data_IF_405634562120
#
_entry.id   IF_405634562120
#
_cell.length_a   1.000
_cell.length_b   1.000
_cell.length_c   1.000
_cell.angle_alpha   90.00
_cell.angle_beta   90.00
_cell.angle_gamma   90.00
#
_symmetry.space_group_name_H-M   'P 1'
#
loop_
_entity.id
_entity.type
_entity.pdbx_description
1 polymer ?
2 non-polymer ?
3 non-polymer ?
4 non-polymer ?
5 non-polymer ?
6 non-polymer ?
7 water ?
#
# COMPACT_ATOMS: atom_id res chain seq x y z
N UNK A 35 1.25 -4.89 21.83
CA UNK A 35 2.17 -4.19 20.94
C UNK A 35 1.56 -2.87 20.49
N UNK A 36 2.31 -2.11 19.68
CA UNK A 36 1.79 -0.83 19.18
C UNK A 36 0.80 -1.04 18.04
N UNK A 37 1.04 -2.05 17.20
CA UNK A 37 0.05 -2.41 16.19
C UNK A 37 -1.27 -2.82 16.84
N UNK A 38 -1.20 -3.57 17.94
CA UNK A 38 -2.41 -3.98 18.63
C UNK A 38 -3.12 -2.82 19.30
N UNK A 39 -2.37 -1.86 19.84
CA UNK A 39 -2.98 -0.69 20.44
C UNK A 39 -3.67 0.17 19.39
N UNK A 40 -3.07 0.28 18.20
CA UNK A 40 -3.70 1.02 17.11
C UNK A 40 -4.91 0.27 16.58
N UNK A 41 -4.81 -1.06 16.49
CA UNK A 41 -5.94 -1.87 16.06
C UNK A 41 -7.11 -1.72 17.03
N UNK A 42 -6.83 -1.75 18.33
CA UNK A 42 -7.91 -1.63 19.32
C UNK A 42 -8.60 -0.28 19.23
N UNK A 43 -7.85 0.78 18.95
CA UNK A 43 -8.46 2.09 18.79
C UNK A 43 -9.38 2.12 17.56
N UNK A 44 -8.99 1.42 16.50
CA UNK A 44 -9.85 1.33 15.33
C UNK A 44 -11.05 0.42 15.58
N UNK A 45 -10.82 -0.69 16.29
CA UNK A 45 -11.91 -1.59 16.63
C UNK A 45 -12.99 -0.87 17.43
N UNK A 46 -12.59 -0.01 18.38
CA UNK A 46 -13.57 0.71 19.18
C UNK A 46 -14.29 1.76 18.33
N UNK A 47 -13.57 2.42 17.42
CA UNK A 47 -14.20 3.43 16.59
C UNK A 47 -15.25 2.83 15.68
N UNK A 48 -14.90 1.74 14.98
CA UNK A 48 -15.85 1.13 14.05
C UNK A 48 -17.07 0.59 14.77
N UNK A 49 -16.88 0.03 15.96
CA UNK A 49 -18.02 -0.45 16.74
C UNK A 49 -18.95 0.69 17.10
N UNK A 50 -18.38 1.87 17.40
CA UNK A 50 -19.22 3.03 17.68
C UNK A 50 -19.97 3.51 16.46
N UNK A 51 -19.29 3.61 15.32
CA UNK A 51 -19.96 4.00 14.09
C UNK A 51 -21.03 2.99 13.70
N UNK A 52 -20.78 1.71 13.94
CA UNK A 52 -21.74 0.67 13.59
C UNK A 52 -23.00 0.77 14.46
N UNK A 53 -22.83 0.96 15.76
CA UNK A 53 -23.98 1.12 16.65
C UNK A 53 -24.79 2.36 16.28
N UNK A 54 -24.12 3.45 15.95
CA UNK A 54 -24.81 4.69 15.60
C UNK A 54 -25.57 4.60 14.28
N UNK A 55 -25.25 3.61 13.44
CA UNK A 55 -25.92 3.46 12.15
C UNK A 55 -26.90 2.30 12.14
N UNK A 56 -27.18 1.70 13.29
CA UNK A 56 -28.04 0.51 13.34
C UNK A 56 -29.44 0.80 12.86
N UNK A 57 -29.91 2.03 12.99
CA UNK A 57 -31.26 2.38 12.58
C UNK A 57 -31.48 2.24 11.08
N UNK A 58 -30.42 2.09 10.28
CA UNK A 58 -30.56 1.90 8.85
C UNK A 58 -30.83 0.46 8.45
N UNK A 59 -30.94 -0.45 9.40
CA UNK A 59 -31.40 -1.80 9.12
C UNK A 59 -30.26 -2.82 9.15
N UNK A 60 -30.66 -4.09 8.97
CA UNK A 60 -29.73 -5.20 9.09
C UNK A 60 -28.89 -5.43 7.84
N UNK A 61 -29.34 -4.95 6.67
CA UNK A 61 -28.55 -5.13 5.45
C UNK A 61 -27.33 -4.22 5.47
N UNK A 62 -27.52 -2.95 5.79
CA UNK A 62 -26.39 -2.04 5.89
C UNK A 62 -25.49 -2.41 7.06
N UNK A 63 -26.08 -2.92 8.15
CA UNK A 63 -25.29 -3.39 9.28
C UNK A 63 -24.39 -4.55 8.87
N UNK A 64 -24.90 -5.44 8.02
CA UNK A 64 -24.07 -6.52 7.51
C UNK A 64 -22.94 -6.02 6.64
N UNK A 65 -23.14 -4.90 5.93
CA UNK A 65 -22.05 -4.29 5.18
C UNK A 65 -20.99 -3.74 6.14
N UNK A 66 -21.43 -3.04 7.19
CA UNK A 66 -20.49 -2.47 8.14
C UNK A 66 -19.72 -3.57 8.86
N UNK A 67 -20.42 -4.67 9.20
CA UNK A 67 -19.74 -5.80 9.83
C UNK A 67 -18.69 -6.40 8.89
N UNK A 68 -19.01 -6.51 7.60
CA UNK A 68 -18.03 -7.04 6.65
C UNK A 68 -16.82 -6.13 6.55
N UNK A 69 -17.03 -4.81 6.69
CA UNK A 69 -15.90 -3.89 6.72
C UNK A 69 -15.07 -4.08 7.99
N UNK A 70 -15.73 -4.26 9.14
CA UNK A 70 -15.03 -4.57 10.38
C UNK A 70 -14.16 -5.81 10.21
N UNK A 71 -14.78 -6.91 9.78
CA UNK A 71 -14.06 -8.17 9.63
C UNK A 71 -12.87 -8.05 8.69
N UNK A 72 -13.01 -7.24 7.63
CA UNK A 72 -11.93 -7.09 6.67
C UNK A 72 -10.79 -6.25 7.23
N UNK A 73 -11.13 -5.12 7.88
CA UNK A 73 -10.10 -4.23 8.40
C UNK A 73 -9.38 -4.86 9.58
N UNK A 74 -10.13 -5.30 10.58
CA UNK A 74 -9.57 -5.87 11.80
C UNK A 74 -9.11 -7.31 11.64
N UNK A 75 -9.24 -7.89 10.45
CA UNK A 75 -8.91 -9.29 10.24
C UNK A 75 -7.44 -9.57 10.06
N UNK A 76 -6.59 -8.71 10.59
CA UNK A 76 -5.15 -8.91 10.55
C UNK A 76 -4.45 -7.90 9.66
N UNK A 77 -3.14 -7.97 9.69
CA UNK A 77 -2.28 -7.08 8.93
C UNK A 77 -1.11 -6.62 9.79
N UNK A 78 -0.04 -6.21 9.10
CA UNK A 78 1.15 -5.74 9.81
C UNK A 78 0.96 -4.34 10.39
N UNK A 79 -0.04 -3.59 9.92
CA UNK A 79 -0.24 -2.19 10.29
C UNK A 79 1.00 -1.37 9.97
N UNK A 80 1.55 -1.59 8.77
CA UNK A 80 2.82 -0.97 8.40
C UNK A 80 2.71 0.55 8.37
N UNK A 81 1.66 1.08 7.74
CA UNK A 81 1.51 2.52 7.58
C UNK A 81 1.20 3.21 8.91
N UNK A 82 0.34 2.67 9.77
CA UNK A 82 0.20 3.28 11.11
C UNK A 82 1.49 3.30 11.90
N UNK A 83 2.30 2.23 11.81
CA UNK A 83 3.58 2.21 12.53
C UNK A 83 4.54 3.25 12.00
N UNK A 84 4.50 3.53 10.70
CA UNK A 84 5.32 4.61 10.15
C UNK A 84 4.89 5.95 10.73
N UNK A 85 3.58 6.16 10.89
CA UNK A 85 3.10 7.37 11.55
C UNK A 85 3.53 7.41 13.01
N UNK A 86 3.61 6.24 13.66
CA UNK A 86 4.05 6.20 15.04
C UNK A 86 5.51 6.64 15.15
N UNK A 87 6.38 6.12 14.29
CA UNK A 87 7.79 6.48 14.34
C UNK A 87 8.02 7.92 13.91
N UNK A 88 7.25 8.41 12.94
CA UNK A 88 7.28 9.83 12.62
C UNK A 88 6.86 10.72 13.77
N UNK A 89 6.05 10.19 14.69
CA UNK A 89 5.67 10.94 15.88
C UNK A 89 6.79 10.95 16.91
N UNK A 90 7.37 9.78 17.18
CA UNK A 90 8.44 9.66 18.16
C UNK A 90 9.68 10.44 17.75
N UNK A 91 9.91 10.59 16.44
CA UNK A 91 11.11 11.25 15.95
C UNK A 91 11.23 12.67 16.47
N UNK A 92 10.11 13.35 16.72
CA UNK A 92 10.13 14.77 17.04
C UNK A 92 9.29 15.08 18.29
N UNK A 93 8.86 14.06 19.02
CA UNK A 93 8.05 14.26 20.21
C UNK A 93 8.80 13.79 21.45
N UNK A 94 8.53 14.47 22.57
CA UNK A 94 9.16 14.15 23.84
C UNK A 94 8.50 12.96 24.54
N UNK A 95 7.33 12.53 24.09
CA UNK A 95 6.52 11.55 24.82
C UNK A 95 5.94 10.54 23.83
N UNK A 96 5.07 9.67 24.36
CA UNK A 96 4.23 8.71 23.66
C UNK A 96 2.85 9.32 23.44
N UNK A 97 2.13 8.93 22.39
CA UNK A 97 0.91 9.62 22.01
C UNK A 97 -0.33 9.15 22.77
N UNK A 98 -1.30 10.06 22.85
CA UNK A 98 -2.58 9.77 23.48
C UNK A 98 -3.34 8.72 22.68
N UNK A 99 -4.35 8.09 23.29
CA UNK A 99 -5.14 7.10 22.55
C UNK A 99 -5.82 7.68 21.31
N UNK A 100 -6.26 8.94 21.36
CA UNK A 100 -6.89 9.55 20.19
C UNK A 100 -5.90 9.73 19.04
N UNK A 101 -4.63 9.95 19.36
CA UNK A 101 -3.62 10.09 18.30
C UNK A 101 -3.30 8.74 17.70
N UNK A 102 -3.36 7.67 18.49
CA UNK A 102 -3.27 6.33 17.92
C UNK A 102 -4.46 6.04 17.00
N UNK A 103 -5.65 6.54 17.35
CA UNK A 103 -6.79 6.41 16.46
C UNK A 103 -6.56 7.15 15.15
N UNK A 104 -5.94 8.32 15.20
CA UNK A 104 -5.56 9.03 13.99
C UNK A 104 -4.64 8.18 13.11
N UNK A 105 -3.67 7.51 13.73
CA UNK A 105 -2.78 6.63 12.98
C UNK A 105 -3.57 5.48 12.36
N UNK A 106 -4.58 4.97 13.09
CA UNK A 106 -5.38 3.86 12.57
C UNK A 106 -6.21 4.26 11.36
N UNK A 107 -6.41 5.56 11.14
CA UNK A 107 -7.14 6.01 9.96
C UNK A 107 -6.41 5.60 8.68
N UNK A 108 -5.08 5.48 8.75
CA UNK A 108 -4.32 4.97 7.61
C UNK A 108 -4.70 3.54 7.30
N UNK A 109 -5.02 2.74 8.32
CA UNK A 109 -5.44 1.37 8.09
C UNK A 109 -6.81 1.31 7.44
N UNK A 110 -7.73 2.18 7.86
CA UNK A 110 -9.05 2.23 7.25
C UNK A 110 -8.97 2.79 5.83
N UNK A 111 -8.12 3.79 5.61
CA UNK A 111 -7.91 4.29 4.25
C UNK A 111 -7.34 3.20 3.36
N UNK A 112 -6.51 2.32 3.92
CA UNK A 112 -5.94 1.24 3.13
C UNK A 112 -7.00 0.22 2.73
N UNK A 113 -7.99 -0.01 3.59
CA UNK A 113 -9.11 -0.86 3.21
C UNK A 113 -9.82 -0.32 1.98
N UNK A 114 -10.00 1.01 1.93
CA UNK A 114 -10.58 1.62 0.74
C UNK A 114 -9.73 1.37 -0.49
N UNK A 115 -8.42 1.61 -0.38
CA UNK A 115 -7.54 1.42 -1.53
C UNK A 115 -7.55 -0.04 -1.98
N UNK A 116 -7.59 -0.98 -1.04
CA UNK A 116 -7.56 -2.39 -1.41
C UNK A 116 -8.88 -2.84 -2.02
N UNK A 117 -10.01 -2.39 -1.47
CA UNK A 117 -11.31 -2.82 -1.98
C UNK A 117 -11.50 -2.36 -3.41
N UNK A 118 -11.16 -1.09 -3.70
CA UNK A 118 -11.30 -0.60 -5.06
C UNK A 118 -10.21 -1.12 -5.98
N UNK A 119 -9.04 -1.45 -5.44
CA UNK A 119 -8.01 -2.08 -6.26
C UNK A 119 -8.42 -3.47 -6.73
N UNK A 120 -9.17 -4.19 -5.89
CA UNK A 120 -9.64 -5.51 -6.30
C UNK A 120 -10.65 -5.42 -7.44
N UNK A 121 -11.45 -4.36 -7.48
CA UNK A 121 -12.33 -4.15 -8.62
C UNK A 121 -11.53 -3.75 -9.84
N UNK A 122 -10.51 -2.91 -9.66
CA UNK A 122 -9.68 -2.46 -10.77
C UNK A 122 -8.91 -3.62 -11.38
N UNK A 123 -8.35 -4.49 -10.53
CA UNK A 123 -7.59 -5.63 -11.02
C UNK A 123 -8.48 -6.82 -11.39
N UNK A 124 -9.77 -6.78 -11.08
CA UNK A 124 -10.68 -7.92 -11.26
C UNK A 124 -10.14 -9.17 -10.56
N UNK A 125 -9.65 -8.99 -9.34
CA UNK A 125 -9.14 -10.10 -8.57
C UNK A 125 -10.29 -10.88 -7.93
N UNK A 126 -10.17 -12.20 -7.96
CA UNK A 126 -11.17 -13.07 -7.33
C UNK A 126 -10.91 -13.27 -5.85
N UNK A 127 -9.66 -13.28 -5.42
CA UNK A 127 -9.32 -13.49 -4.01
C UNK A 127 -8.26 -12.49 -3.57
N UNK A 128 -8.17 -12.31 -2.25
CA UNK A 128 -7.14 -11.50 -1.63
C UNK A 128 -6.72 -12.21 -0.34
N UNK A 129 -5.45 -12.59 -0.26
CA UNK A 129 -4.88 -13.26 0.91
C UNK A 129 -5.73 -14.48 1.29
N UNK A 130 -6.11 -15.26 0.28
CA UNK A 130 -6.83 -16.49 0.47
C UNK A 130 -8.34 -16.36 0.49
N UNK A 131 -8.85 -15.17 0.83
CA UNK A 131 -10.28 -14.96 1.01
C UNK A 131 -10.90 -14.36 -0.25
N UNK A 132 -12.20 -14.57 -0.47
CA UNK A 132 -12.86 -13.96 -1.63
C UNK A 132 -12.84 -12.44 -1.53
N UNK A 133 -12.66 -11.78 -2.67
CA UNK A 133 -12.76 -10.34 -2.71
C UNK A 133 -14.22 -9.91 -2.50
N UNK A 134 -14.40 -8.62 -2.21
CA UNK A 134 -15.72 -8.11 -1.83
C UNK A 134 -16.75 -8.39 -2.93
N UNK A 135 -16.40 -8.14 -4.19
CA UNK A 135 -17.36 -8.34 -5.26
C UNK A 135 -17.80 -9.80 -5.36
N UNK A 136 -16.93 -10.74 -4.98
CA UNK A 136 -17.32 -12.14 -4.96
C UNK A 136 -18.16 -12.49 -3.75
N UNK A 137 -17.83 -11.92 -2.58
CA UNK A 137 -18.64 -12.17 -1.39
C UNK A 137 -20.08 -11.72 -1.58
N UNK A 138 -20.26 -10.52 -2.15
CA UNK A 138 -21.59 -9.96 -2.29
C UNK A 138 -22.35 -10.56 -3.48
N UNK A 139 -21.63 -11.00 -4.52
CA UNK A 139 -22.27 -11.78 -5.56
C UNK A 139 -22.73 -13.14 -5.02
N UNK A 140 -21.96 -13.74 -4.11
CA UNK A 140 -22.37 -15.00 -3.50
C UNK A 140 -23.54 -14.80 -2.55
N UNK A 141 -23.55 -13.71 -1.79
CA UNK A 141 -24.71 -13.37 -0.98
C UNK A 141 -25.96 -13.23 -1.85
N UNK A 142 -25.82 -12.58 -3.02
CA UNK A 142 -26.91 -12.47 -3.97
C UNK A 142 -27.43 -13.84 -4.38
N UNK A 143 -26.52 -14.75 -4.75
CA UNK A 143 -26.94 -16.08 -5.20
C UNK A 143 -27.55 -16.89 -4.05
N UNK A 144 -26.94 -16.81 -2.86
CA UNK A 144 -27.43 -17.59 -1.73
C UNK A 144 -28.88 -17.29 -1.37
N UNK A 145 -29.38 -16.10 -1.70
CA UNK A 145 -30.75 -15.71 -1.39
C UNK A 145 -31.66 -15.71 -2.61
N UNK A 146 -31.18 -16.25 -3.73
CA UNK A 146 -31.94 -16.30 -4.98
C UNK A 146 -32.49 -14.93 -5.35
N UNK A 147 -31.68 -13.90 -5.12
CA UNK A 147 -32.05 -12.55 -5.51
C UNK A 147 -32.08 -12.44 -7.03
N UNK A 148 -32.74 -11.39 -7.51
CA UNK A 148 -32.90 -11.20 -8.94
C UNK A 148 -31.83 -10.26 -9.50
N UNK A 149 -31.74 -10.22 -10.81
CA UNK A 149 -30.71 -9.45 -11.49
C UNK A 149 -29.42 -10.23 -11.58
N UNK A 150 -28.39 -9.53 -12.04
CA UNK A 150 -27.07 -10.13 -12.15
C UNK A 150 -26.40 -10.19 -10.79
N UNK A 151 -25.99 -11.37 -10.32
CA UNK A 151 -25.22 -11.42 -9.06
C UNK A 151 -23.93 -10.65 -9.14
N UNK A 152 -23.27 -10.66 -10.29
CA UNK A 152 -21.98 -9.99 -10.44
C UNK A 152 -22.13 -8.47 -10.47
N UNK A 153 -23.22 -7.97 -11.04
CA UNK A 153 -23.49 -6.54 -10.99
C UNK A 153 -23.75 -6.08 -9.56
N UNK A 154 -24.44 -6.89 -8.78
CA UNK A 154 -24.67 -6.57 -7.37
C UNK A 154 -23.35 -6.58 -6.60
N UNK A 155 -22.55 -7.63 -6.78
CA UNK A 155 -21.28 -7.72 -6.07
C UNK A 155 -20.35 -6.58 -6.41
N UNK A 156 -20.33 -6.15 -7.67
CA UNK A 156 -19.50 -5.02 -8.06
C UNK A 156 -20.03 -3.72 -7.45
N UNK A 157 -21.35 -3.54 -7.47
CA UNK A 157 -21.95 -2.34 -6.88
C UNK A 157 -21.67 -2.29 -5.38
N UNK A 158 -21.90 -3.40 -4.68
CA UNK A 158 -21.68 -3.44 -3.24
C UNK A 158 -20.21 -3.22 -2.91
N UNK A 159 -19.30 -3.74 -3.74
CA UNK A 159 -17.88 -3.55 -3.49
C UNK A 159 -17.49 -2.08 -3.62
N UNK A 160 -18.05 -1.39 -4.61
CA UNK A 160 -17.82 0.05 -4.75
C UNK A 160 -18.25 0.77 -3.48
N UNK A 161 -19.44 0.46 -2.97
CA UNK A 161 -19.96 1.15 -1.80
C UNK A 161 -19.18 0.80 -0.54
N UNK A 162 -18.71 -0.44 -0.44
CA UNK A 162 -17.89 -0.84 0.70
C UNK A 162 -16.61 -0.02 0.77
N UNK A 163 -15.89 0.08 -0.36
CA UNK A 163 -14.70 0.90 -0.38
C UNK A 163 -14.98 2.36 -0.10
N UNK A 164 -16.08 2.88 -0.68
CA UNK A 164 -16.50 4.25 -0.40
C UNK A 164 -16.71 4.46 1.10
N UNK A 165 -17.38 3.51 1.76
CA UNK A 165 -17.63 3.62 3.19
C UNK A 165 -16.32 3.68 3.98
N UNK A 166 -15.38 2.80 3.66
CA UNK A 166 -14.10 2.79 4.37
C UNK A 166 -13.40 4.14 4.26
N UNK A 167 -13.58 4.82 3.12
CA UNK A 167 -12.84 6.05 2.90
C UNK A 167 -13.49 7.24 3.58
N UNK A 168 -14.83 7.30 3.60
CA UNK A 168 -15.47 8.41 4.30
C UNK A 168 -15.28 8.27 5.80
N UNK A 169 -15.27 7.03 6.31
CA UNK A 169 -15.04 6.83 7.73
C UNK A 169 -13.59 7.06 8.12
N UNK A 170 -12.65 6.72 7.23
CA UNK A 170 -11.25 7.05 7.49
C UNK A 170 -11.07 8.55 7.60
N UNK A 171 -11.72 9.32 6.73
CA UNK A 171 -11.62 10.77 6.87
C UNK A 171 -12.39 11.27 8.08
N UNK A 172 -13.49 10.60 8.46
CA UNK A 172 -14.20 11.00 9.67
C UNK A 172 -13.31 10.87 10.90
N UNK A 173 -12.40 9.89 10.91
CA UNK A 173 -11.45 9.76 12.00
C UNK A 173 -10.53 10.97 12.05
N UNK A 174 -9.98 11.35 10.89
CA UNK A 174 -9.05 12.48 10.85
C UNK A 174 -9.76 13.77 11.28
N UNK A 175 -10.99 13.96 10.82
CA UNK A 175 -11.75 15.14 11.21
C UNK A 175 -12.02 15.15 12.71
N UNK A 176 -12.40 13.99 13.26
CA UNK A 176 -12.81 13.93 14.66
C UNK A 176 -11.62 14.05 15.60
N UNK A 177 -10.51 13.38 15.28
CA UNK A 177 -9.32 13.46 16.13
C UNK A 177 -8.73 14.86 16.10
N UNK A 178 -8.67 15.47 14.91
CA UNK A 178 -8.18 16.84 14.80
C UNK A 178 -8.97 17.80 15.67
N UNK A 179 -10.30 17.71 15.59
CA UNK A 179 -11.16 18.67 16.28
C UNK A 179 -11.02 18.54 17.79
N UNK A 180 -10.91 17.32 18.31
CA UNK A 180 -11.09 17.06 19.72
C UNK A 180 -9.81 16.69 20.45
N UNK A 181 -8.65 16.68 19.78
CA UNK A 181 -7.43 16.20 20.42
C UNK A 181 -6.16 16.91 19.98
N UNK A 182 -6.19 17.78 18.97
CA UNK A 182 -4.97 18.39 18.45
C UNK A 182 -5.04 19.90 18.57
N UNK A 183 -3.89 20.51 18.83
CA UNK A 183 -3.79 21.96 18.75
C UNK A 183 -4.10 22.41 17.33
N UNK A 184 -4.70 23.59 17.14
CA UNK A 184 -5.08 24.02 15.78
C UNK A 184 -3.91 24.05 14.80
N UNK A 185 -2.68 24.23 15.29
CA UNK A 185 -1.52 24.13 14.41
C UNK A 185 -1.29 22.69 13.97
N UNK A 186 -1.45 21.73 14.89
CA UNK A 186 -1.29 20.33 14.53
C UNK A 186 -2.37 19.89 13.55
N UNK A 187 -3.58 20.46 13.66
CA UNK A 187 -4.65 20.14 12.73
C UNK A 187 -4.28 20.53 11.30
N UNK A 188 -3.79 21.77 11.13
CA UNK A 188 -3.42 22.25 9.79
C UNK A 188 -2.34 21.38 9.16
N UNK A 189 -1.35 20.98 9.94
CA UNK A 189 -0.29 20.14 9.40
C UNK A 189 -0.81 18.75 9.06
N UNK A 190 -1.70 18.21 9.89
CA UNK A 190 -2.25 16.88 9.62
C UNK A 190 -3.09 16.89 8.36
N UNK A 191 -3.89 17.92 8.16
CA UNK A 191 -4.77 17.97 6.98
C UNK A 191 -3.95 18.05 5.69
N UNK A 192 -2.86 18.81 5.69
CA UNK A 192 -2.04 18.89 4.50
C UNK A 192 -1.48 17.53 4.12
N UNK A 193 -1.08 16.74 5.12
CA UNK A 193 -0.59 15.39 4.83
C UNK A 193 -1.74 14.49 4.39
N UNK A 194 -2.91 14.65 5.01
CA UNK A 194 -4.06 13.82 4.64
C UNK A 194 -4.49 14.08 3.21
N UNK A 195 -4.47 15.34 2.78
CA UNK A 195 -4.83 15.66 1.40
C UNK A 195 -3.80 15.13 0.42
N UNK A 196 -2.52 15.18 0.80
CA UNK A 196 -1.47 14.69 -0.10
C UNK A 196 -1.55 13.18 -0.29
N UNK A 197 -1.74 12.43 0.80
CA UNK A 197 -1.63 10.98 0.72
C UNK A 197 -2.76 10.41 -0.13
N UNK A 198 -3.95 10.99 -0.04
CA UNK A 198 -5.09 10.49 -0.80
C UNK A 198 -5.05 10.98 -2.24
N UNK A 199 -4.53 12.18 -2.46
CA UNK A 199 -4.32 12.66 -3.82
C UNK A 199 -3.24 11.86 -4.54
N UNK A 200 -2.19 11.47 -3.82
CA UNK A 200 -1.06 10.78 -4.46
C UNK A 200 -1.37 9.31 -4.72
N UNK A 201 -2.12 8.66 -3.82
CA UNK A 201 -2.48 7.26 -4.05
C UNK A 201 -3.47 7.16 -5.19
N UNK A 202 -4.35 8.16 -5.34
CA UNK A 202 -5.28 8.17 -6.47
C UNK A 202 -4.55 8.42 -7.77
N UNK A 203 -3.59 9.34 -7.76
CA UNK A 203 -2.78 9.57 -8.95
C UNK A 203 -1.93 8.38 -9.32
N UNK A 204 -1.36 7.71 -8.31
CA UNK A 204 -0.56 6.52 -8.58
C UNK A 204 -1.38 5.40 -9.18
N UNK A 205 -2.61 5.20 -8.70
CA UNK A 205 -3.48 4.18 -9.27
C UNK A 205 -3.82 4.49 -10.72
N UNK A 206 -4.18 5.74 -10.99
CA UNK A 206 -4.54 6.09 -12.37
C UNK A 206 -3.33 5.99 -13.29
N UNK A 207 -2.18 6.48 -12.84
CA UNK A 207 -0.96 6.33 -13.63
C UNK A 207 -0.63 4.86 -13.88
N UNK A 208 -0.91 4.00 -12.89
CA UNK A 208 -0.59 2.58 -13.05
C UNK A 208 -1.47 1.94 -14.11
N UNK A 209 -2.78 2.21 -14.10
CA UNK A 209 -3.65 1.61 -15.10
C UNK A 209 -3.38 2.22 -16.48
N UNK A 210 -2.97 3.49 -16.53
CA UNK A 210 -2.58 4.08 -17.80
C UNK A 210 -1.28 3.46 -18.31
N UNK A 211 -0.34 3.18 -17.40
CA UNK A 211 0.92 2.56 -17.80
C UNK A 211 0.69 1.16 -18.38
N UNK A 212 -0.23 0.39 -17.81
CA UNK A 212 -0.53 -0.93 -18.35
C UNK A 212 -1.28 -0.83 -19.68
N UNK A 213 -2.25 0.08 -19.76
CA UNK A 213 -3.03 0.22 -20.99
C UNK A 213 -2.17 0.73 -22.14
N UNK A 214 -1.35 1.76 -21.89
CA UNK A 214 -0.49 2.32 -22.92
C UNK A 214 0.76 1.50 -23.17
N UNK A 215 1.00 0.47 -22.36
CA UNK A 215 2.21 -0.36 -22.46
C UNK A 215 3.48 0.48 -22.29
N UNK A 216 3.49 1.32 -21.26
CA UNK A 216 4.65 2.14 -20.94
C UNK A 216 5.79 1.24 -20.47
N UNK A 217 6.81 1.10 -21.31
CA UNK A 217 7.92 0.19 -21.03
C UNK A 217 8.99 0.79 -20.12
N UNK A 218 9.14 2.10 -20.13
CA UNK A 218 10.33 2.73 -19.57
C UNK A 218 10.45 2.45 -18.07
N UNK A 219 11.69 2.46 -17.59
CA UNK A 219 11.92 2.40 -16.16
C UNK A 219 11.37 3.65 -15.48
N UNK A 220 11.41 4.79 -16.17
CA UNK A 220 10.94 6.05 -15.58
C UNK A 220 9.44 5.99 -15.30
N UNK A 221 8.66 5.43 -16.23
CA UNK A 221 7.22 5.32 -16.01
C UNK A 221 6.92 4.47 -14.78
N UNK A 222 7.60 3.33 -14.64
CA UNK A 222 7.38 2.47 -13.49
C UNK A 222 7.88 3.13 -12.21
N UNK A 223 8.99 3.86 -12.29
CA UNK A 223 9.50 4.58 -11.13
C UNK A 223 8.53 5.67 -10.69
N UNK A 224 7.93 6.38 -11.63
CA UNK A 224 6.96 7.43 -11.32
C UNK A 224 5.77 6.84 -10.56
N UNK A 225 5.24 5.71 -11.02
CA UNK A 225 4.12 5.07 -10.35
C UNK A 225 4.54 4.61 -8.95
N UNK A 226 5.74 4.03 -8.86
CA UNK A 226 6.21 3.54 -7.56
C UNK A 226 6.39 4.67 -6.56
N UNK A 227 6.76 5.86 -7.02
CA UNK A 227 6.93 6.99 -6.12
C UNK A 227 5.61 7.40 -5.48
N UNK A 228 4.53 7.36 -6.24
CA UNK A 228 3.22 7.74 -5.71
C UNK A 228 2.57 6.60 -4.94
N UNK A 229 2.59 5.39 -5.50
CA UNK A 229 1.89 4.28 -4.88
C UNK A 229 2.62 3.71 -3.67
N UNK A 230 3.96 3.68 -3.70
CA UNK A 230 4.73 3.05 -2.64
C UNK A 230 5.48 4.07 -1.78
N UNK A 231 6.32 4.91 -2.39
CA UNK A 231 7.11 5.86 -1.61
C UNK A 231 6.22 6.80 -0.82
N UNK A 232 5.34 7.52 -1.52
CA UNK A 232 4.46 8.49 -0.86
C UNK A 232 3.45 7.79 0.03
N UNK A 233 2.67 6.86 -0.55
CA UNK A 233 1.49 6.34 0.14
C UNK A 233 1.85 5.42 1.29
N UNK A 234 2.95 4.68 1.17
CA UNK A 234 3.30 3.69 2.19
C UNK A 234 4.33 4.21 3.20
N UNK A 235 5.28 5.03 2.77
CA UNK A 235 6.38 5.43 3.66
C UNK A 235 6.32 6.92 4.00
N UNK A 236 6.47 7.79 3.00
CA UNK A 236 6.71 9.20 3.25
C UNK A 236 5.53 9.86 3.96
N UNK A 237 4.36 9.82 3.34
CA UNK A 237 3.19 10.46 3.95
C UNK A 237 2.80 9.86 5.29
N UNK A 238 2.82 8.53 5.49
CA UNK A 238 2.58 8.03 6.87
C UNK A 238 3.54 8.60 7.89
N UNK A 239 4.84 8.59 7.61
CA UNK A 239 5.83 9.22 8.49
C UNK A 239 5.46 10.67 8.79
N UNK A 240 5.12 11.43 7.74
CA UNK A 240 4.83 12.85 7.91
C UNK A 240 3.54 13.09 8.69
N UNK A 241 2.60 12.14 8.64
CA UNK A 241 1.38 12.27 9.45
C UNK A 241 1.72 12.27 10.93
N UNK A 242 2.67 11.43 11.35
CA UNK A 242 3.09 11.41 12.73
C UNK A 242 3.85 12.65 13.14
N UNK A 243 4.77 13.11 12.30
CA UNK A 243 5.50 14.35 12.58
C UNK A 243 4.54 15.54 12.63
N UNK A 244 3.57 15.58 11.71
CA UNK A 244 2.63 16.69 11.68
C UNK A 244 1.79 16.74 12.95
N UNK A 245 1.42 15.58 13.50
CA UNK A 245 0.63 15.54 14.71
C UNK A 245 1.43 15.92 15.95
N UNK A 246 2.76 15.87 15.89
CA UNK A 246 3.60 16.13 17.05
C UNK A 246 4.03 17.60 17.13
N UNK A 247 4.80 18.06 16.15
CA UNK A 247 5.36 19.40 16.21
C UNK A 247 5.55 19.95 14.80
N UNK A 248 5.87 21.24 14.74
CA UNK A 248 6.18 21.93 13.48
C UNK A 248 7.67 21.73 13.25
N UNK A 249 8.02 20.65 12.56
CA UNK A 249 9.41 20.31 12.26
C UNK A 249 9.54 20.14 10.75
N UNK A 250 9.52 21.27 10.03
CA UNK A 250 9.62 21.23 8.57
C UNK A 250 10.91 20.56 8.12
N UNK A 251 11.97 20.65 8.92
CA UNK A 251 13.22 19.97 8.59
C UNK A 251 13.02 18.45 8.57
N UNK A 252 12.31 17.92 9.55
CA UNK A 252 12.11 16.48 9.63
C UNK A 252 11.16 16.01 8.55
N UNK A 253 10.12 16.80 8.26
CA UNK A 253 9.19 16.44 7.19
C UNK A 253 9.92 16.32 5.86
N UNK A 254 10.82 17.25 5.55
CA UNK A 254 11.57 17.17 4.30
C UNK A 254 12.57 16.03 4.31
N UNK A 255 13.08 15.66 5.48
CA UNK A 255 14.03 14.55 5.56
C UNK A 255 13.31 13.22 5.37
N UNK A 256 12.12 13.08 5.96
CA UNK A 256 11.33 11.86 5.77
C UNK A 256 10.86 11.73 4.33
N UNK A 257 10.77 12.85 3.59
CA UNK A 257 10.50 12.77 2.16
C UNK A 257 11.66 12.08 1.44
N UNK A 258 12.89 12.46 1.75
CA UNK A 258 14.04 11.82 1.14
C UNK A 258 14.22 10.40 1.66
N UNK A 259 13.90 10.17 2.93
CA UNK A 259 13.98 8.82 3.49
C UNK A 259 12.98 7.88 2.82
N UNK A 260 11.73 8.33 2.72
CA UNK A 260 10.70 7.52 2.06
C UNK A 260 10.92 7.32 0.57
N UNK A 261 11.63 8.26 -0.08
CA UNK A 261 11.90 8.10 -1.50
C UNK A 261 12.84 6.92 -1.76
N UNK A 262 13.90 6.80 -0.96
CA UNK A 262 14.82 5.68 -1.13
C UNK A 262 14.19 4.38 -0.64
N UNK A 263 13.60 4.41 0.56
CA UNK A 263 13.06 3.19 1.15
C UNK A 263 11.85 2.68 0.38
N UNK A 264 10.97 3.60 -0.05
CA UNK A 264 9.78 3.18 -0.79
C UNK A 264 10.11 2.49 -2.08
N UNK A 265 11.05 3.04 -2.84
CA UNK A 265 11.50 2.39 -4.08
C UNK A 265 12.19 1.08 -3.76
N UNK A 266 12.89 1.00 -2.63
CA UNK A 266 13.46 -0.27 -2.20
C UNK A 266 12.36 -1.27 -1.86
N UNK A 267 11.32 -0.80 -1.18
CA UNK A 267 10.15 -1.64 -0.89
C UNK A 267 9.52 -2.13 -2.19
N UNK A 268 9.36 -1.24 -3.16
CA UNK A 268 8.73 -1.61 -4.42
C UNK A 268 9.57 -2.63 -5.19
N UNK A 269 10.89 -2.39 -5.26
CA UNK A 269 11.76 -3.34 -5.95
C UNK A 269 11.73 -4.70 -5.28
N UNK A 270 11.68 -4.72 -3.95
CA UNK A 270 11.51 -5.99 -3.23
C UNK A 270 10.23 -6.69 -3.65
N UNK A 271 9.13 -5.94 -3.79
CA UNK A 271 7.88 -6.54 -4.24
C UNK A 271 8.01 -7.07 -5.66
N UNK A 272 8.74 -6.37 -6.52
CA UNK A 272 8.90 -6.79 -7.91
C UNK A 272 9.69 -8.10 -8.00
N UNK A 273 10.74 -8.23 -7.19
CA UNK A 273 11.50 -9.47 -7.17
C UNK A 273 10.64 -10.61 -6.65
N UNK A 274 9.93 -10.38 -5.54
CA UNK A 274 9.03 -11.39 -5.00
C UNK A 274 7.90 -11.70 -5.98
N UNK A 275 7.42 -10.70 -6.71
CA UNK A 275 6.34 -10.91 -7.66
C UNK A 275 6.73 -11.70 -8.89
N UNK A 276 8.03 -11.90 -9.12
CA UNK A 276 8.52 -12.71 -10.23
C UNK A 276 9.19 -13.99 -9.75
N UNK A 277 10.06 -13.89 -8.76
CA UNK A 277 10.88 -15.01 -8.31
C UNK A 277 10.52 -15.51 -6.92
N UNK A 278 9.41 -15.04 -6.35
CA UNK A 278 9.06 -15.44 -5.00
C UNK A 278 8.57 -16.88 -4.94
N UNK A 279 8.81 -17.49 -3.79
CA UNK A 279 8.31 -18.83 -3.53
C UNK A 279 6.88 -18.72 -3.01
N UNK A 280 5.89 -19.31 -3.69
CA UNK A 280 4.50 -19.18 -3.22
C UNK A 280 4.29 -19.62 -1.79
N UNK A 281 5.00 -20.65 -1.33
CA UNK A 281 4.87 -21.07 0.06
C UNK A 281 5.34 -20.00 1.03
N UNK A 282 6.14 -19.05 0.57
CA UNK A 282 6.65 -17.98 1.42
C UNK A 282 5.90 -16.68 1.20
N UNK A 283 5.61 -16.34 -0.06
CA UNK A 283 4.95 -15.07 -0.34
C UNK A 283 3.43 -15.17 -0.25
N UNK A 284 2.88 -16.36 -0.46
CA UNK A 284 1.44 -16.52 -0.54
C UNK A 284 0.84 -16.15 -1.89
N UNK A 285 1.62 -15.58 -2.79
CA UNK A 285 1.20 -15.25 -4.13
C UNK A 285 1.61 -16.36 -5.10
N UNK A 286 0.88 -16.53 -6.20
CA UNK A 286 1.30 -17.51 -7.20
C UNK A 286 2.64 -17.14 -7.81
N UNK A 287 3.36 -18.15 -8.26
CA UNK A 287 4.71 -17.96 -8.80
C UNK A 287 4.67 -17.08 -10.04
N UNK A 288 5.46 -16.01 -10.03
CA UNK A 288 5.46 -15.08 -11.15
C UNK A 288 4.15 -14.35 -11.32
N UNK A 289 3.55 -13.90 -10.20
CA UNK A 289 2.23 -13.28 -10.26
C UNK A 289 2.26 -11.98 -11.07
N UNK A 290 3.32 -11.19 -10.90
CA UNK A 290 3.43 -9.93 -11.64
C UNK A 290 3.44 -10.15 -13.14
N UNK A 291 4.04 -11.24 -13.60
CA UNK A 291 4.01 -11.54 -15.03
C UNK A 291 2.64 -12.05 -15.46
N UNK A 292 2.00 -12.89 -14.64
CA UNK A 292 0.65 -13.35 -14.96
C UNK A 292 -0.33 -12.19 -15.02
N UNK A 293 -0.22 -11.25 -14.09
CA UNK A 293 -1.15 -10.13 -14.01
C UNK A 293 -0.75 -8.96 -14.90
N UNK A 294 0.40 -9.04 -15.57
CA UNK A 294 0.79 -8.01 -16.52
C UNK A 294 1.15 -6.67 -15.93
N UNK A 295 1.70 -6.65 -14.71
CA UNK A 295 2.06 -5.38 -14.09
C UNK A 295 3.31 -4.80 -14.76
N UNK A 296 3.36 -3.46 -14.80
CA UNK A 296 4.49 -2.74 -15.36
C UNK A 296 5.39 -2.32 -14.20
N UNK A 297 6.26 -3.23 -13.80
CA UNK A 297 7.15 -3.02 -12.67
C UNK A 297 8.51 -2.52 -13.13
N UNK A 298 9.27 -1.98 -12.18
CA UNK A 298 10.63 -1.55 -12.46
C UNK A 298 11.49 -2.73 -12.93
N UNK A 299 11.37 -3.87 -12.24
CA UNK A 299 12.15 -5.05 -12.60
C UNK A 299 11.86 -5.49 -14.04
N UNK A 300 10.59 -5.52 -14.42
CA UNK A 300 10.25 -5.86 -15.79
C UNK A 300 10.79 -4.81 -16.75
N UNK A 301 10.67 -3.53 -16.39
CA UNK A 301 11.18 -2.45 -17.25
C UNK A 301 12.69 -2.56 -17.41
N UNK A 302 13.41 -2.86 -16.34
CA UNK A 302 14.87 -3.00 -16.44
C UNK A 302 15.25 -4.21 -17.28
N UNK A 303 14.46 -5.28 -17.20
CA UNK A 303 14.75 -6.47 -18.01
C UNK A 303 14.67 -6.16 -19.49
N UNK A 304 13.66 -5.38 -19.90
CA UNK A 304 13.53 -5.02 -21.31
C UNK A 304 14.72 -4.16 -21.75
N UNK A 305 15.17 -3.24 -20.88
CA UNK A 305 16.32 -2.40 -21.21
C UNK A 305 17.61 -3.23 -21.29
N UNK A 306 17.81 -4.13 -20.33
CA UNK A 306 19.00 -4.97 -20.34
C UNK A 306 18.99 -5.94 -21.51
N UNK A 307 17.81 -6.42 -21.89
CA UNK A 307 17.70 -7.32 -23.03
C UNK A 307 17.99 -6.61 -24.34
N UNK A 308 17.58 -5.34 -24.46
CA UNK A 308 17.97 -4.55 -25.63
C UNK A 308 19.49 -4.50 -25.77
N UNK A 309 20.21 -4.59 -24.66
CA UNK A 309 21.66 -4.49 -24.64
C UNK A 309 22.36 -5.81 -24.93
N UNK A 310 21.74 -6.95 -24.60
CA UNK A 310 22.40 -8.24 -24.66
C UNK A 310 21.76 -9.24 -25.61
N UNK A 311 20.45 -9.13 -25.87
CA UNK A 311 19.79 -9.99 -26.85
C UNK A 311 18.51 -9.33 -27.32
N UNK A 312 18.51 -8.72 -28.52
CA UNK A 312 17.29 -8.05 -29.00
C UNK A 312 16.09 -8.98 -29.09
N UNK A 313 16.32 -10.25 -29.43
CA UNK A 313 15.20 -11.19 -29.53
C UNK A 313 14.61 -11.51 -28.17
N UNK A 314 15.43 -11.47 -27.12
CA UNK A 314 14.90 -11.61 -25.76
C UNK A 314 14.09 -10.38 -25.37
N UNK A 315 14.53 -9.20 -25.80
CA UNK A 315 13.74 -7.99 -25.58
C UNK A 315 12.43 -8.06 -26.36
N UNK A 316 12.47 -8.65 -27.56
CA UNK A 316 11.26 -8.81 -28.36
C UNK A 316 10.30 -9.81 -27.71
N UNK A 317 10.84 -10.86 -27.09
CA UNK A 317 9.99 -11.79 -26.36
C UNK A 317 9.29 -11.09 -25.20
N UNK A 318 10.04 -10.28 -24.44
CA UNK A 318 9.43 -9.56 -23.31
C UNK A 318 8.39 -8.55 -23.80
N UNK A 319 8.73 -7.76 -24.83
CA UNK A 319 7.82 -6.72 -25.30
C UNK A 319 6.49 -7.31 -25.78
N UNK A 320 6.54 -8.42 -26.50
CA UNK A 320 5.35 -9.02 -27.08
C UNK A 320 4.63 -9.99 -26.16
N UNK A 321 5.15 -10.24 -24.97
CA UNK A 321 4.52 -11.17 -24.02
C UNK A 321 3.95 -10.49 -22.78
N UNK A 322 4.52 -9.36 -22.35
CA UNK A 322 4.04 -8.69 -21.15
C UNK A 322 2.63 -8.18 -21.39
N UNK A 323 1.74 -8.47 -20.44
CA UNK A 323 0.36 -8.03 -20.54
C UNK A 323 -0.56 -8.95 -21.30
N UNK A 324 -0.06 -10.09 -21.80
CA UNK A 324 -0.87 -11.05 -22.54
C UNK A 324 -1.18 -12.25 -21.68
N UNK A 325 -2.18 -13.03 -22.11
CA UNK A 325 -2.53 -14.26 -21.43
C UNK A 325 -1.42 -15.28 -21.60
N UNK A 326 -0.79 -15.67 -20.50
CA UNK A 326 0.41 -16.50 -20.53
C UNK A 326 0.13 -17.86 -19.92
N UNK A 327 0.59 -18.91 -20.59
CA UNK A 327 0.66 -20.22 -19.96
C UNK A 327 1.72 -20.23 -18.88
N UNK A 328 1.68 -21.28 -18.04
CA UNK A 328 2.70 -21.39 -17.00
C UNK A 328 4.08 -21.65 -17.58
N UNK A 329 4.15 -22.22 -18.77
CA UNK A 329 5.45 -22.40 -19.44
C UNK A 329 6.01 -21.06 -19.88
N UNK A 330 5.18 -20.25 -20.54
CA UNK A 330 5.59 -18.89 -20.93
C UNK A 330 6.11 -18.10 -19.73
N UNK A 331 5.42 -18.20 -18.60
CA UNK A 331 5.80 -17.43 -17.40
C UNK A 331 7.17 -17.87 -16.92
N UNK A 332 7.38 -19.18 -16.81
CA UNK A 332 8.69 -19.68 -16.38
C UNK A 332 9.77 -19.30 -17.38
N UNK A 333 9.46 -19.32 -18.68
CA UNK A 333 10.41 -18.89 -19.69
C UNK A 333 10.76 -17.42 -19.53
N UNK A 334 9.75 -16.58 -19.32
CA UNK A 334 9.99 -15.14 -19.14
C UNK A 334 10.78 -14.88 -17.87
N UNK A 335 10.55 -15.65 -16.82
CA UNK A 335 11.30 -15.46 -15.58
C UNK A 335 12.77 -15.79 -15.78
N UNK A 336 13.08 -16.84 -16.54
CA UNK A 336 14.48 -17.19 -16.80
C UNK A 336 15.15 -16.10 -17.63
N UNK A 337 14.43 -15.58 -18.63
CA UNK A 337 14.96 -14.49 -19.44
C UNK A 337 15.25 -13.27 -18.58
N UNK A 338 14.37 -12.99 -17.60
CA UNK A 338 14.58 -11.82 -16.75
C UNK A 338 15.84 -11.97 -15.92
N UNK A 339 16.05 -13.15 -15.34
CA UNK A 339 17.30 -13.38 -14.60
C UNK A 339 18.49 -13.48 -15.55
N UNK A 340 18.27 -13.96 -16.79
CA UNK A 340 19.36 -14.14 -17.74
C UNK A 340 20.03 -12.81 -18.07
N UNK A 341 19.23 -11.81 -18.41
CA UNK A 341 19.76 -10.51 -18.84
C UNK A 341 20.27 -9.75 -17.63
N UNK A 342 20.16 -10.35 -16.45
CA UNK A 342 20.68 -9.77 -15.23
C UNK A 342 19.75 -8.81 -14.54
N UNK A 343 18.46 -8.80 -14.88
CA UNK A 343 17.54 -7.85 -14.26
C UNK A 343 17.37 -8.12 -12.77
N UNK A 344 17.40 -9.39 -12.36
CA UNK A 344 17.26 -9.70 -10.94
C UNK A 344 18.45 -9.18 -10.14
N UNK A 345 19.67 -9.41 -10.62
CA UNK A 345 20.86 -8.92 -9.92
C UNK A 345 20.84 -7.40 -9.83
N UNK A 346 20.44 -6.72 -10.91
CA UNK A 346 20.35 -5.28 -10.88
C UNK A 346 19.34 -4.80 -9.85
N UNK A 347 18.22 -5.52 -9.72
CA UNK A 347 17.21 -5.16 -8.74
C UNK A 347 17.75 -5.29 -7.33
N UNK A 348 18.43 -6.40 -7.03
CA UNK A 348 18.98 -6.61 -5.70
C UNK A 348 20.08 -5.61 -5.39
N UNK A 349 20.84 -5.19 -6.39
CA UNK A 349 21.86 -4.16 -6.17
C UNK A 349 21.21 -2.81 -5.85
N UNK A 350 20.14 -2.46 -6.58
CA UNK A 350 19.42 -1.23 -6.30
C UNK A 350 18.87 -1.22 -4.87
N UNK A 351 18.32 -2.36 -4.44
CA UNK A 351 17.72 -2.44 -3.11
C UNK A 351 18.75 -2.15 -2.02
N UNK A 352 19.94 -2.75 -2.14
CA UNK A 352 20.99 -2.52 -1.16
C UNK A 352 21.42 -1.06 -1.15
N UNK A 353 21.56 -0.45 -2.34
CA UNK A 353 22.02 0.94 -2.42
C UNK A 353 20.99 1.88 -1.82
N UNK A 354 19.71 1.68 -2.14
CA UNK A 354 18.67 2.56 -1.62
C UNK A 354 18.50 2.41 -0.12
N UNK A 355 18.64 1.18 0.39
CA UNK A 355 18.56 0.98 1.83
C UNK A 355 19.74 1.61 2.55
N UNK A 356 20.94 1.46 1.98
CA UNK A 356 22.13 2.08 2.57
C UNK A 356 21.97 3.60 2.66
N UNK A 357 21.56 4.23 1.57
CA UNK A 357 21.38 5.68 1.59
C UNK A 357 20.22 6.08 2.50
N UNK A 358 19.20 5.23 2.62
CA UNK A 358 18.10 5.51 3.52
C UNK A 358 18.54 5.46 4.98
N UNK A 359 19.39 4.48 5.31
CA UNK A 359 19.95 4.42 6.66
C UNK A 359 20.92 5.56 6.91
N UNK A 360 21.68 5.95 5.88
CA UNK A 360 22.56 7.10 6.00
C UNK A 360 21.75 8.38 6.25
N UNK A 361 20.66 8.55 5.50
CA UNK A 361 19.78 9.69 5.72
C UNK A 361 19.19 9.65 7.12
N UNK A 362 18.84 8.46 7.60
CA UNK A 362 18.23 8.33 8.92
C UNK A 362 19.24 8.60 10.03
N UNK A 363 20.48 8.18 9.84
CA UNK A 363 21.48 8.29 10.89
C UNK A 363 21.81 9.75 11.20
N UNK A 364 22.04 10.55 10.16
CA UNK A 364 22.37 11.96 10.31
C UNK A 364 21.13 12.85 10.28
N UNK A 365 20.15 12.53 11.13
CA UNK A 365 18.89 13.25 11.12
C UNK A 365 18.59 13.83 12.50
N UNK A 366 18.08 15.06 12.57
CA UNK A 366 17.77 15.65 13.88
C UNK A 366 16.52 15.06 14.52
N UNK A 367 16.55 13.76 14.77
CA UNK A 367 15.44 13.07 15.40
C UNK A 367 15.97 12.28 16.60
N UNK A 368 15.03 11.77 17.40
CA UNK A 368 15.41 11.01 18.59
C UNK A 368 16.08 9.70 18.19
N UNK A 369 17.07 9.29 18.98
CA UNK A 369 17.80 8.07 18.68
C UNK A 369 16.89 6.83 18.72
N UNK A 370 15.82 6.89 19.51
CA UNK A 370 14.87 5.79 19.54
C UNK A 370 14.20 5.61 18.18
N UNK A 371 13.81 6.72 17.54
CA UNK A 371 13.21 6.64 16.22
C UNK A 371 14.19 6.07 15.20
N UNK A 372 15.46 6.50 15.27
CA UNK A 372 16.47 6.02 14.33
C UNK A 372 16.58 4.50 14.37
N UNK A 373 16.53 3.92 15.56
CA UNK A 373 16.65 2.47 15.68
C UNK A 373 15.39 1.77 15.18
N UNK A 374 14.22 2.32 15.49
CA UNK A 374 12.99 1.68 15.05
C UNK A 374 12.83 1.68 13.55
N UNK A 375 13.07 2.84 12.92
CA UNK A 375 12.90 2.95 11.47
C UNK A 375 14.00 2.21 10.72
N UNK A 376 15.19 2.09 11.30
CA UNK A 376 16.23 1.27 10.70
C UNK A 376 15.84 -0.22 10.71
N UNK A 377 15.13 -0.66 11.74
CA UNK A 377 14.60 -2.03 11.74
C UNK A 377 13.60 -2.22 10.59
N UNK A 378 12.69 -1.26 10.43
CA UNK A 378 11.70 -1.35 9.36
C UNK A 378 12.35 -1.31 7.99
N UNK A 379 13.30 -0.39 7.80
CA UNK A 379 13.96 -0.25 6.50
C UNK A 379 14.70 -1.52 6.12
N UNK A 380 15.30 -2.21 7.10
CA UNK A 380 15.98 -3.47 6.81
C UNK A 380 14.96 -4.56 6.48
N UNK A 381 13.87 -4.64 7.24
CA UNK A 381 12.85 -5.65 6.97
C UNK A 381 12.21 -5.44 5.61
N UNK A 382 11.86 -4.19 5.29
CA UNK A 382 11.22 -3.90 4.02
C UNK A 382 12.14 -4.21 2.84
N UNK A 383 13.44 -3.92 3.02
CA UNK A 383 14.39 -4.15 1.93
C UNK A 383 14.64 -5.63 1.70
N UNK A 384 14.83 -6.40 2.77
CA UNK A 384 15.17 -7.81 2.69
C UNK A 384 14.10 -8.62 3.43
N UNK A 385 13.03 -8.96 2.71
CA UNK A 385 12.00 -9.85 3.20
C UNK A 385 11.77 -10.92 2.14
N UNK A 386 10.92 -11.90 2.49
CA UNK A 386 10.56 -12.95 1.54
C UNK A 386 9.05 -13.10 1.42
N UNK A 387 8.27 -12.19 2.00
CA UNK A 387 6.82 -12.25 1.92
C UNK A 387 6.24 -10.91 1.53
#
# INVERSE_FOLDING_TARGET
MSYYHHHHHHLESTSLYKKAGSAAALFRFKKEPFTMAGAITDQLRRYLHGRRRAAAHMGSDYDGLIADLEDFVLGGGKRLRPLFAYWGWHAVASREPDPDVLLLFSALELLHAWALVHDDLIDRSATRRGRPTAQLRYAALHRDRDWRGSPDQFGMSAAILLGDLAQVWADDIVSKVCQSALAPDAQRRVHRVWADIRNEVLGGQYLDIVAEASAAESIESAMNVATLKTACYTVSRPLQLGTAAAADRSDVAAIFEHFGADLGVAFQLRDDVLGVFGDPAVTGKPSGDDLKSGKRTVLVAEAVELADRSDPLAAKLLRTSIGTRLTDAQVRELRTVIEAVGARAAAESRIAALTQRALATLASAPINATAKAGLSELAMMAANRSA
#
